data_IF_762739839572
#
_entry.id   IF_762739839572
#
_cell.length_a   1.000
_cell.length_b   1.000
_cell.length_c   1.000
_cell.angle_alpha   90.00
_cell.angle_beta   90.00
_cell.angle_gamma   90.00
#
_symmetry.space_group_name_H-M   'P 1'
#
loop_
_entity.id
_entity.type
_entity.pdbx_description
1 polymer ?
#
# COMPACT_ATOMS: atom_id res chain seq x y z
N UNK A 1 14.85 -2.20 -12.82
CA UNK A 1 14.07 -1.15 -12.53
C UNK A 1 12.73 -1.07 -11.63
N UNK A 2 12.90 -0.15 -10.79
CA UNK A 2 11.55 0.11 -9.75
C UNK A 2 10.81 0.58 -10.13
N UNK A 3 9.41 -0.01 -9.89
CA UNK A 3 8.10 0.36 -10.18
C UNK A 3 7.96 1.89 -9.18
N UNK A 4 6.61 2.60 -9.90
CA UNK A 4 6.49 3.95 -9.25
C UNK A 4 5.37 3.62 -8.18
N UNK A 5 5.01 4.32 -7.42
CA UNK A 5 3.51 3.97 -6.32
C UNK A 5 2.02 3.87 -7.41
N UNK A 6 2.62 4.79 -8.24
CA UNK A 6 0.98 4.95 -9.42
C UNK A 6 1.03 3.66 -9.88
N UNK A 7 1.96 2.82 -9.98
CA UNK A 7 2.13 1.75 -11.20
C UNK A 7 1.29 0.16 -10.18
N UNK A 8 1.83 0.28 -8.71
CA UNK A 8 1.34 -0.23 -7.59
C UNK A 8 0.00 -0.08 -7.13
N UNK A 9 0.11 1.06 -7.27
CA UNK A 9 -1.95 1.39 -7.23
C UNK A 9 -2.74 1.28 -8.03
N UNK A 10 -2.23 0.92 -9.38
CA UNK A 10 -3.00 0.54 -10.33
C UNK A 10 -3.14 -1.15 -10.61
N UNK A 11 -2.15 -1.66 -10.01
CA UNK A 11 -2.17 -3.26 -9.85
C UNK A 11 -3.42 -3.45 -8.47
N UNK A 12 -3.48 -2.58 -7.25
CA UNK A 12 -4.56 -3.01 -6.81
C UNK A 12 -5.93 -2.74 -7.19
N UNK A 13 -5.96 -2.00 -7.79
CA UNK A 13 -7.28 -1.23 -8.00
C UNK A 13 -7.82 -2.46 -9.33
N UNK A 14 -6.66 -2.80 -10.58
CA UNK A 14 -6.82 -4.20 -11.02
C UNK A 14 -7.48 -4.90 -10.23
N UNK A 15 -7.00 -5.57 -9.29
CA UNK A 15 -6.81 -6.91 -8.17
C UNK A 15 -8.15 -6.96 -7.94
N UNK A 16 -8.60 -5.83 -6.96
CA UNK A 16 -10.03 -5.66 -6.62
C UNK A 16 -11.36 -5.63 -7.73
N UNK A 17 -10.91 -5.23 -8.91
CA UNK A 17 -12.24 -5.15 -9.67
C UNK A 17 -12.30 -6.15 -9.92
N UNK A 18 -11.16 -7.58 -10.02
CA UNK A 18 -11.63 -9.03 -10.31
C UNK A 18 -12.25 -9.75 -9.21
N UNK A 19 -12.11 -9.09 -7.82
CA UNK A 19 -12.88 -9.56 -6.48
C UNK A 19 -14.03 -9.13 -6.59
N UNK A 20 -14.52 -7.99 -7.36
CA UNK A 20 -15.59 -7.30 -7.58
C UNK A 20 -16.80 -8.23 -8.41
N UNK A 21 -16.05 -8.45 -9.08
CA UNK A 21 -16.66 -9.28 -10.68
C UNK A 21 -17.46 -10.74 -10.06
N UNK A 22 -16.93 -11.13 -8.63
CA UNK A 22 -17.60 -12.15 -7.94
C UNK A 22 -18.40 -11.90 -6.98
N UNK A 23 -18.64 -10.29 -6.46
CA UNK A 23 -19.56 -10.25 -5.62
C UNK A 23 -19.39 -9.82 -4.29
N UNK A 24 -17.90 -10.01 -3.86
CA UNK A 24 -18.05 -10.08 -2.36
C UNK A 24 -17.04 -8.98 -2.15
N UNK A 25 -16.92 -7.76 -2.91
CA UNK A 25 -15.87 -6.60 -2.76
C UNK A 25 -16.49 -5.23 -2.49
N UNK A 26 -15.79 -4.08 -2.51
CA UNK A 26 -16.21 -2.86 -2.78
C UNK A 26 -15.11 -2.54 -3.27
N UNK A 27 -15.08 -0.95 -4.18
CA UNK A 27 -14.34 -0.02 -4.80
C UNK A 27 -13.20 0.45 -3.03
N UNK A 28 -12.09 -0.11 -4.06
CA UNK A 28 -11.21 0.90 -2.69
C UNK A 28 -11.16 2.03 -2.65
N UNK A 29 -11.49 2.53 -1.79
CA UNK A 29 -11.25 4.04 -1.45
C UNK A 29 -9.35 4.94 -1.42
N UNK A 30 -9.18 6.26 -1.78
CA UNK A 30 -7.78 6.67 -1.82
C UNK A 30 -7.50 6.24 -0.42
N UNK A 31 -8.45 6.28 0.93
CA UNK A 31 -7.55 6.75 2.16
C UNK A 31 -7.19 4.84 2.47
N UNK A 32 -7.98 3.57 1.80
CA UNK A 32 -7.72 2.52 1.48
C UNK A 32 -6.29 2.31 1.33
N UNK A 33 -6.44 2.74 -0.23
CA UNK A 33 -5.13 2.64 -1.21
C UNK A 33 -3.83 3.10 -0.96
N UNK A 34 -3.88 4.34 -0.18
CA UNK A 34 -2.72 4.82 0.51
C UNK A 34 -2.19 3.64 1.74
N UNK A 35 -2.87 3.23 2.49
CA UNK A 35 -2.50 2.07 3.64
C UNK A 35 -2.06 0.86 2.63
N UNK A 36 -2.61 0.46 1.97
CA UNK A 36 -2.36 -0.88 0.72
C UNK A 36 -1.09 -0.71 0.25
N UNK A 37 -0.79 0.58 -0.40
CA UNK A 37 0.54 1.11 -0.67
C UNK A 37 1.74 0.94 0.58
N UNK A 38 1.57 1.57 1.60
CA UNK A 38 2.61 1.32 2.71
C UNK A 38 2.75 -0.07 3.22
N UNK A 39 1.56 -0.92 3.38
CA UNK A 39 2.06 -2.40 3.66
C UNK A 39 2.76 -2.88 2.71
N UNK A 40 2.70 -2.94 1.45
CA UNK A 40 2.95 -3.78 0.27
C UNK A 40 4.69 -3.08 0.27
N UNK A 41 4.95 -1.82 0.33
CA UNK A 41 6.26 -1.49 0.43
C UNK A 41 6.89 -1.93 1.49
N UNK A 42 6.13 -1.99 2.54
CA UNK A 42 7.01 -2.38 3.98
C UNK A 42 7.12 -4.26 4.03
N UNK A 43 6.73 -4.46 3.50
CA UNK A 43 6.44 -6.09 3.43
C UNK A 43 7.78 -6.29 2.43
N UNK A 44 7.80 -5.80 1.10
CA UNK A 44 8.87 -6.00 -0.02
C UNK A 44 10.14 -5.63 0.75
N UNK A 45 10.38 -4.49 1.21
CA UNK A 45 11.51 -3.99 1.72
C UNK A 45 11.96 -5.05 2.83
N UNK A 46 11.11 -5.55 3.29
CA UNK A 46 11.58 -6.61 4.98
C UNK A 46 11.94 -7.92 4.40
N UNK A 47 11.30 -8.16 3.34
CA UNK A 47 11.55 -9.70 2.42
C UNK A 47 12.65 -9.47 1.02
N UNK A 48 12.51 -8.78 0.64
CA UNK A 48 13.95 -8.27 -0.95
C UNK A 48 14.94 -7.43 -0.27
N UNK A 49 14.91 -6.58 0.97
CA UNK A 49 16.06 -5.38 1.21
C UNK A 49 16.12 -4.49 0.47
N UNK A 50 14.88 -4.18 -0.57
CA UNK A 50 14.65 -3.31 -1.76
C UNK A 50 13.77 -2.23 -1.64
N UNK A 51 13.23 -1.25 -2.20
CA UNK A 51 11.86 -1.13 -2.24
C UNK A 51 11.21 -1.61 -3.43
N UNK A 52 10.03 -1.35 -2.94
CA UNK A 52 9.23 -2.04 -4.50
C UNK A 52 8.43 -1.10 -4.94
N UNK A 53 8.46 0.37 -4.76
CA UNK A 53 8.40 1.42 -5.66
C UNK A 53 9.33 3.14 -4.85
N UNK A 54 9.37 3.64 -6.23
CA UNK A 54 10.70 4.59 -5.76
C UNK A 54 10.08 5.73 -4.45
N UNK A 55 8.74 6.10 -5.02
CA UNK A 55 8.20 7.07 -4.04
C UNK A 55 8.25 6.87 -2.73
N UNK A 56 8.62 8.27 -1.62
CA UNK A 56 8.31 8.27 -0.66
C UNK A 56 6.93 7.76 0.39
N UNK A 57 7.18 7.27 1.22
CA UNK A 57 5.74 7.83 2.17
C UNK A 57 5.89 8.95 3.33
N UNK A 58 4.95 9.50 3.50
CA UNK A 58 4.76 10.81 4.39
C UNK A 58 4.05 10.40 5.30
N UNK A 59 4.25 10.79 6.32
CA UNK A 59 3.21 10.91 7.97
C UNK A 59 2.03 11.95 7.61
N UNK A 60 1.21 11.57 7.29
CA UNK A 60 0.20 12.77 7.38
C UNK A 60 -0.86 12.24 8.32
N UNK A 61 -1.80 12.82 9.02
CA UNK A 61 -2.45 13.32 10.03
C UNK A 61 -3.35 11.50 9.68
N UNK A 62 -3.84 10.72 9.27
CA UNK A 62 -4.56 9.73 8.65
C UNK A 62 -3.38 8.29 8.57
N UNK A 63 -2.43 9.02 8.45
CA UNK A 63 -1.55 7.91 8.65
C UNK A 63 -0.26 7.80 7.09
N UNK A 64 0.45 6.81 6.84
CA UNK A 64 1.12 6.54 5.80
C UNK A 64 0.70 7.42 4.29
N UNK A 65 0.96 7.97 3.99
CA UNK A 65 0.56 8.59 2.40
C UNK A 65 1.86 8.38 1.27
N UNK A 66 1.39 8.15 0.37
CA UNK A 66 2.47 9.01 -1.08
C UNK A 66 1.48 9.66 -1.98
N UNK A 67 2.19 10.92 -1.47
CA UNK A 67 1.39 12.35 -1.88
C UNK A 67 1.25 12.02 -3.38
N UNK A 68 2.22 11.99 -4.39
CA UNK A 68 1.63 11.88 -5.70
C UNK A 68 0.73 10.91 -5.82
N UNK A 69 0.93 10.07 -5.56
CA UNK A 69 -0.64 8.70 -5.38
C UNK A 69 -2.14 10.13 -4.93
N UNK A 70 -2.17 9.86 -3.84
CA UNK A 70 -3.19 10.96 -3.47
C UNK A 70 -3.72 11.83 -4.02
N UNK A 71 -2.54 13.21 -4.52
CA UNK A 71 -3.57 13.53 -5.67
C UNK A 71 -3.81 13.33 -6.79
N UNK A 72 -3.62 12.45 -7.52
CA UNK A 72 -3.90 11.43 -8.07
C UNK A 72 -5.74 11.02 -8.06
N UNK A 73 -6.07 10.59 -6.82
CA UNK A 73 -7.57 10.05 -6.83
C UNK A 73 -8.35 11.22 -6.16
N UNK A 74 -7.70 12.13 -5.12
CA UNK A 74 -8.67 12.79 -4.35
C UNK A 74 -9.48 13.72 -4.85
N UNK A 75 -9.65 13.01 -6.27
CA UNK A 75 -11.37 13.87 -6.22
C UNK A 75 -12.37 12.91 -6.09
N UNK A 76 -11.97 12.22 -5.88
CA UNK A 76 -12.82 11.16 -5.21
C UNK A 76 -13.82 11.40 -3.59
N UNK A 77 -12.76 11.67 -2.86
CA UNK A 77 -13.02 12.21 -1.72
C UNK A 77 -13.03 10.75 -0.94
N UNK A 78 -13.95 9.96 0.01
CA UNK A 78 -14.15 8.93 0.26
C UNK A 78 -14.85 7.94 -0.15
N UNK A 79 -15.00 8.29 -1.26
CA UNK A 79 -15.59 7.11 -2.41
C UNK A 79 -14.90 6.27 -3.06
N UNK A 80 -15.24 4.87 -3.08
CA UNK A 80 -14.34 3.78 -3.50
C UNK A 80 -13.90 4.82 -4.76
N UNK A 81 -12.77 4.39 -5.98
CA UNK A 81 -11.83 4.12 -6.99
C UNK A 81 -12.81 3.78 -7.86
N UNK A 82 -13.43 3.71 -8.98
CA UNK A 82 -13.30 3.17 -10.19
C UNK A 82 -12.70 2.53 -10.51
N UNK A 83 -12.59 1.30 -11.03
CA UNK A 83 -11.73 0.93 -11.67
C UNK A 83 -12.45 1.03 -13.61
N UNK A 84 -11.16 1.69 -14.13
CA UNK A 84 -11.30 1.46 -15.79
C UNK A 84 -10.12 0.89 -16.59
N UNK A 85 -10.52 0.58 -17.95
CA UNK A 85 -9.65 0.19 -18.55
C UNK A 85 -8.19 1.13 -19.02
N UNK A 86 -8.41 2.39 -19.00
CA UNK A 86 -7.15 3.30 -18.56
C UNK A 86 -6.18 3.34 -17.34
N UNK A 87 -6.70 2.65 -16.31
CA UNK A 87 -5.98 2.26 -15.19
C UNK A 87 -5.57 1.12 -15.07
N UNK A 88 -5.66 0.22 -15.97
CA UNK A 88 -4.82 -1.42 -16.37
C UNK A 88 -3.25 -1.09 -16.21
N UNK A 89 -2.70 -2.15 -15.65
CA UNK A 89 -1.05 -2.28 -15.02
C UNK A 89 -0.75 -2.46 -16.31
N UNK A 90 0.49 -1.75 -16.52
CA UNK A 90 0.75 -1.59 -17.61
C UNK A 90 2.67 -2.51 -17.37
N UNK A 91 2.84 -2.22 -16.39
CA UNK A 91 4.41 -2.82 -15.33
C UNK A 91 4.29 -4.30 -15.66
N UNK A 92 5.66 -4.76 -15.85
CA UNK A 92 5.57 -6.41 -15.53
C UNK A 92 6.51 -6.43 -14.05
N UNK A 93 5.60 -7.56 -13.20
CA UNK A 93 6.67 -7.56 -11.71
C UNK A 93 6.92 -9.02 -11.49
N UNK A 94 8.10 -9.21 -11.21
CA UNK A 94 9.12 -10.07 -10.82
C UNK A 94 7.71 -11.41 -10.05
N UNK A 95 8.34 -12.66 -10.19
CA UNK A 95 7.58 -13.04 -9.21
C UNK A 95 7.34 -13.18 -7.77
N UNK A 96 8.42 -12.75 -6.88
CA UNK A 96 8.82 -12.27 -5.91
C UNK A 96 7.96 -10.68 -5.75
N UNK A 97 7.48 -10.12 -6.26
CA UNK A 97 6.90 -8.91 -6.12
C UNK A 97 5.23 -8.85 -6.33
N UNK A 98 4.97 -9.62 -7.31
CA UNK A 98 3.16 -10.39 -7.53
C UNK A 98 3.32 -11.56 -5.95
N UNK A 99 3.81 -11.91 -5.53
CA UNK A 99 3.51 -12.81 -4.27
C UNK A 99 3.15 -11.76 -3.23
N UNK A 100 4.21 -10.58 -3.01
CA UNK A 100 3.88 -9.81 -2.30
C UNK A 100 2.97 -9.32 -2.26
N UNK A 101 2.25 -8.68 -3.54
CA UNK A 101 1.36 -7.87 -3.91
C UNK A 101 -0.16 -8.35 -3.63
N UNK A 102 0.23 -9.81 -4.03
CA UNK A 102 -1.26 -10.74 -3.63
C UNK A 102 -1.65 -10.94 -1.96
N UNK A 103 -0.32 -11.00 -1.59
CA UNK A 103 -0.22 -11.39 -0.03
C UNK A 103 -0.41 -10.22 0.97
N UNK A 104 -0.18 -9.11 0.20
CA UNK A 104 -0.61 -7.35 0.99
C UNK A 104 -1.92 -7.61 0.41
N UNK A 105 -2.73 -7.95 -0.42
CA UNK A 105 -3.76 -7.39 -0.78
C UNK A 105 -5.19 -8.40 -0.10
N UNK A 106 -4.53 -9.42 0.11
CA UNK A 106 -5.72 -11.00 0.90
C UNK A 106 -5.63 -10.10 1.90
N UNK A 107 -4.64 -10.04 2.67
CA UNK A 107 -4.70 -10.12 4.32
C UNK A 107 -5.04 -8.46 4.50
N UNK A 108 -4.15 -7.34 3.99
CA UNK A 108 -4.62 -5.91 4.34
C UNK A 108 -5.97 -5.47 3.44
N UNK A 109 -5.82 -6.26 2.53
CA UNK A 109 -7.57 -5.71 1.71
C UNK A 109 -8.86 -6.32 2.28
N UNK A 110 -8.96 -7.29 3.20
CA UNK A 110 -10.00 -7.47 4.21
C UNK A 110 -10.55 -6.37 5.07
N UNK A 111 -9.22 -5.45 5.62
CA UNK A 111 -9.67 -4.65 6.30
C UNK A 111 -10.57 -3.39 5.96
N UNK A 112 -11.27 -2.83 6.57
CA UNK A 112 -11.87 -1.52 5.60
C UNK A 112 -10.67 -0.39 5.80
N UNK A 113 -10.72 1.01 5.23
CA UNK A 113 -10.22 1.92 5.14
C UNK A 113 -9.58 2.37 6.50
N UNK A 114 -10.57 2.61 7.29
CA UNK A 114 -10.65 3.32 8.60
C UNK A 114 -9.78 2.20 9.48
N UNK A 115 -9.73 0.83 9.20
CA UNK A 115 -9.18 -0.24 10.48
C UNK A 115 -7.43 -0.46 9.82
N UNK A 116 -7.84 0.24 8.92
CA UNK A 116 -6.45 0.20 8.30
C UNK A 116 -5.48 1.45 8.80
N UNK A 117 -6.31 2.57 9.03
CA UNK A 117 -5.40 3.66 9.51
C UNK A 117 -5.64 3.56 10.56
N UNK A 118 -6.08 3.00 11.73
CA UNK A 118 -5.93 3.18 13.00
C UNK A 118 -5.10 2.14 12.99
N UNK A 119 -4.34 0.56 12.21
CA UNK A 119 -3.74 -0.07 12.78
C UNK A 119 -2.30 0.76 12.06
N UNK A 120 -2.00 1.74 11.53
CA UNK A 120 -0.82 1.95 10.57
C UNK A 120 -0.52 3.40 12.28
N UNK A 121 -1.33 3.77 12.92
CA UNK A 121 -1.50 4.88 13.80
C UNK A 121 -1.06 4.13 15.49
N UNK A 122 -0.48 2.92 15.22
CA UNK A 122 0.06 2.17 16.31
C UNK A 122 1.29 1.69 15.98
N UNK A 123 1.48 2.10 14.44
CA UNK A 123 3.08 1.27 14.18
C UNK A 123 4.20 2.49 14.52
N UNK A 124 5.25 2.07 14.70
CA UNK A 124 6.37 2.72 14.62
C UNK A 124 6.43 3.89 13.73
N UNK A 125 6.57 3.21 12.32
CA UNK A 125 7.05 4.22 11.50
C UNK A 125 6.06 5.36 11.25
N UNK A 126 4.50 4.95 11.79
CA UNK A 126 4.16 6.43 11.44
C UNK A 126 4.21 7.18 12.60
N UNK A 127 4.33 6.48 14.04
CA UNK A 127 4.41 7.29 15.49
C UNK A 127 5.95 7.98 15.37
N UNK A 128 6.84 7.00 14.71
CA UNK A 128 7.97 7.95 15.04
C UNK A 128 8.76 9.22 13.61
N UNK A 129 7.78 9.51 13.35
CA UNK A 129 8.07 10.31 12.32
C UNK A 129 7.17 11.55 12.39
N UNK A 130 7.78 12.40 12.56
CA UNK A 130 6.87 14.12 12.63
C UNK A 130 5.77 14.29 11.57
N UNK A 131 4.67 14.52 11.73
CA UNK A 131 4.14 14.96 10.98
C UNK A 131 4.16 16.19 9.26
N UNK A 132 4.37 15.55 8.36
CA UNK A 132 4.18 15.67 7.02
C UNK A 132 5.85 15.65 6.70
N UNK A 133 6.59 14.80 7.56
CA UNK A 133 8.26 14.48 6.98
C UNK A 133 8.19 12.91 6.47
N UNK A 134 9.19 12.79 6.03
CA UNK A 134 9.11 11.19 4.88
C UNK A 134 9.52 10.06 6.09
N UNK A 135 8.99 9.03 6.16
CA UNK A 135 8.87 7.56 7.11
C UNK A 135 10.11 7.27 6.29
N UNK A 136 11.21 6.80 7.02
CA UNK A 136 12.06 6.52 6.07
C UNK A 136 12.41 5.01 6.18
N UNK A 137 12.80 4.54 5.45
CA UNK A 137 12.67 3.19 4.09
C UNK A 137 13.15 2.51 5.07
N UNK A 138 14.33 2.53 5.90
CA UNK A 138 15.25 1.82 6.84
C UNK A 138 14.16 1.98 8.23
N UNK A 139 13.12 2.74 8.47
CA UNK A 139 12.42 2.60 9.91
C UNK A 139 11.38 1.18 9.84
N UNK A 140 10.85 1.88 7.88
CA UNK A 140 10.19 0.91 7.89
C UNK A 140 10.18 -0.78 7.65
N UNK A 141 11.37 -0.89 7.05
CA UNK A 141 12.02 -1.89 7.19
C UNK A 141 12.33 -2.87 8.47
N UNK A 142 12.90 -1.82 9.09
CA UNK A 142 13.12 -2.61 10.72
C UNK A 142 11.61 -2.84 11.86
N UNK A 143 10.90 -1.73 11.06
CA UNK A 143 9.41 -2.62 11.51
C UNK A 143 8.90 -3.88 11.39
N UNK A 144 8.92 -3.75 9.82
CA UNK A 144 8.06 -4.91 8.96
C UNK A 144 8.92 -6.41 9.47
N UNK A 145 10.24 -6.50 9.58
CA UNK A 145 11.28 -7.45 10.06
C UNK A 145 10.54 -8.05 11.14
N UNK A 146 10.44 -6.86 12.30
CA UNK A 146 10.01 -7.22 13.71
C UNK A 146 8.62 -7.84 13.58
N UNK A 147 8.07 -7.14 12.67
CA UNK A 147 6.62 -7.28 13.30
C UNK A 147 5.57 -8.48 12.49
N UNK A 148 6.30 -8.28 11.20
CA UNK A 148 5.42 -9.22 10.27
C UNK A 148 6.30 -10.49 9.75
N UNK A 149 7.90 -9.82 9.23
CA UNK A 149 8.48 -11.32 8.67
C UNK A 149 8.93 -11.90 9.61
N UNK A 150 8.45 -13.45 10.55
CA UNK A 150 9.14 -13.66 11.62
C UNK A 150 10.15 -14.70 11.06
N UNK A 151 11.46 -14.50 11.59
CA UNK A 151 12.37 -15.47 10.81
C UNK A 151 11.78 -16.83 11.60
N UNK A 152 11.71 -17.74 11.02
CA UNK A 152 11.22 -19.15 11.21
C UNK A 152 12.45 -19.25 11.64
N UNK A 153 12.26 -19.53 13.37
CA UNK A 153 13.24 -20.07 13.71
C UNK A 153 14.03 -21.79 13.52
#
# INVERSE_FOLDING_TARGET
>A
MKHTASDVARWFLWRNDAEMRTGDSEYISNLKLQKLLYYAQGIYLALAGKKLFSDNLVAWAHGPVVVDVYHEYCSNGSRGIEYTESLRPKEKYTKEEKNVLEQVYNYFGQYSAWKLRNMTHEERPWLETPQNHVIEPKLIKEYFLEEYIHASA
#
